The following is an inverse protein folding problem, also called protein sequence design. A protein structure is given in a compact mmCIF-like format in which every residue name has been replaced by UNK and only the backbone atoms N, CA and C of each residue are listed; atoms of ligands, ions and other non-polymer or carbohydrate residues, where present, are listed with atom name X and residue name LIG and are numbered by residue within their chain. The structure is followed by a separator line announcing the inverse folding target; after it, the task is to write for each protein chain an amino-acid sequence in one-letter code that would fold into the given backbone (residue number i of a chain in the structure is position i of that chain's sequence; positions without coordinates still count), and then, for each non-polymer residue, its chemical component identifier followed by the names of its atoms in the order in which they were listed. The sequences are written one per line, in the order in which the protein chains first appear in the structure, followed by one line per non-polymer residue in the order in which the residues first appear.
data_IF_514807056343
#
_entry.id   IF_514807056343
#
_cell.length_a   1.000
_cell.length_b   1.000
_cell.length_c   1.000
_cell.angle_alpha   90.00
_cell.angle_beta   90.00
_cell.angle_gamma   90.00
#
_symmetry.space_group_name_H-M   'P 1'
#
loop_
_entity.id
_entity.type
_entity.pdbx_description
1 polymer ?
#
# COMPACT_ATOMS: atom_id res chain seq x y z
N UNK A 1 -37.15 38.99 -18.34
CA UNK A 1 -35.94 39.07 -17.80
C UNK A 1 -36.07 37.37 -17.05
N UNK A 2 -35.52 36.81 -17.95
CA UNK A 2 -35.12 34.97 -16.49
C UNK A 2 -33.57 35.36 -16.18
N UNK A 3 -34.50 35.07 -14.57
CA UNK A 3 -33.07 34.72 -13.63
C UNK A 3 -32.10 33.71 -14.24
N UNK A 4 -30.59 33.89 -14.26
CA UNK A 4 -29.81 32.93 -14.47
C UNK A 4 -29.22 32.51 -12.86
N UNK A 5 -29.48 31.05 -12.89
CA UNK A 5 -29.24 30.49 -11.31
C UNK A 5 -27.55 30.36 -11.69
N UNK A 6 -27.26 30.42 -10.60
CA UNK A 6 -25.34 29.98 -10.99
C UNK A 6 -25.66 28.50 -10.59
N UNK A 7 -24.62 27.93 -11.45
CA UNK A 7 -24.47 26.29 -10.96
C UNK A 7 -23.72 26.12 -9.90
N UNK A 8 -24.42 24.86 -8.84
CA UNK A 8 -24.04 24.92 -7.59
C UNK A 8 -22.35 23.70 -7.97
N UNK A 9 -22.20 23.82 -6.48
CA UNK A 9 -20.64 22.74 -6.86
C UNK A 9 -20.86 21.16 -6.63
N UNK A 10 -21.59 21.21 -7.71
CA UNK A 10 -20.91 19.27 -8.24
C UNK A 10 -19.22 18.99 -8.47
N UNK A 11 -18.78 19.33 -7.63
CA UNK A 11 -17.03 18.89 -7.63
C UNK A 11 -16.98 17.29 -6.67
N UNK A 12 -17.29 16.49 -6.62
CA UNK A 12 -17.05 15.38 -5.82
C UNK A 12 -15.67 15.34 -5.50
N UNK A 13 -14.95 15.60 -4.66
CA UNK A 13 -13.32 15.69 -4.88
C UNK A 13 -12.96 14.27 -5.16
N UNK A 14 -11.97 14.32 -6.09
CA UNK A 14 -11.17 13.71 -6.46
C UNK A 14 -10.85 12.32 -5.49
N UNK A 15 -11.39 10.82 -5.85
CA UNK A 15 -10.88 9.72 -5.02
C UNK A 15 -9.40 9.33 -4.57
N UNK A 16 -9.19 9.57 -3.58
CA UNK A 16 -7.43 9.69 -2.82
C UNK A 16 -6.96 8.13 -3.68
N UNK A 17 -7.58 6.67 -3.53
CA UNK A 17 -7.26 5.71 -4.14
C UNK A 17 -8.23 5.27 -5.54
N UNK A 18 -7.12 4.42 -6.25
CA UNK A 18 -7.97 4.55 -7.54
C UNK A 18 -9.38 2.85 -7.29
N UNK A 19 -9.90 3.17 -8.25
CA UNK A 19 -10.45 1.66 -8.61
C UNK A 19 -10.09 1.19 -9.54
N UNK A 20 -10.10 -0.37 -9.67
CA UNK A 20 -9.58 -1.30 -10.35
C UNK A 20 -9.71 -1.27 -11.55
N UNK A 21 -8.96 -0.36 -12.25
CA UNK A 21 -9.71 -0.96 -13.84
C UNK A 21 -9.58 -2.19 -14.80
N UNK A 22 -10.09 -2.02 -15.53
CA UNK A 22 -10.81 -3.44 -16.79
C UNK A 22 -12.01 -3.93 -16.61
N UNK A 23 -12.63 -4.59 -16.96
CA UNK A 23 -13.86 -5.15 -17.46
C UNK A 23 -14.01 -6.27 -16.57
N UNK A 24 -14.97 -6.76 -15.31
CA UNK A 24 -14.71 -7.75 -14.80
C UNK A 24 -15.36 -9.04 -14.93
N UNK A 25 -14.35 -9.92 -15.17
CA UNK A 25 -14.64 -11.04 -15.30
C UNK A 25 -15.93 -11.93 -15.05
N UNK A 26 -17.07 -12.61 -15.66
CA UNK A 26 -18.04 -13.76 -14.94
C UNK A 26 -17.23 -14.47 -14.19
N UNK A 27 -18.54 -15.07 -13.31
CA UNK A 27 -17.99 -16.24 -12.02
C UNK A 27 -17.21 -17.28 -13.02
N UNK A 28 -17.83 -17.82 -13.75
CA UNK A 28 -17.51 -19.04 -14.31
C UNK A 28 -15.77 -19.04 -15.05
N UNK A 29 -15.84 -17.86 -15.47
CA UNK A 29 -14.40 -17.51 -16.10
C UNK A 29 -13.55 -17.68 -14.73
N UNK A 30 -14.18 -16.51 -14.09
CA UNK A 30 -13.39 -16.30 -12.46
C UNK A 30 -12.76 -17.19 -11.39
N UNK A 31 -14.00 -18.53 -11.75
CA UNK A 31 -12.99 -19.48 -10.89
C UNK A 31 -12.16 -20.19 -11.28
N UNK A 32 -12.22 -20.61 -12.98
CA UNK A 32 -11.07 -21.25 -13.48
C UNK A 32 -9.90 -20.71 -13.51
N UNK A 33 -9.85 -19.28 -13.79
CA UNK A 33 -8.96 -17.91 -13.19
C UNK A 33 -8.36 -18.45 -11.67
N UNK A 34 -9.06 -18.40 -10.83
CA UNK A 34 -8.49 -18.77 -9.56
C UNK A 34 -8.04 -19.97 -9.58
N UNK A 35 -8.50 -20.91 -9.82
CA UNK A 35 -7.58 -22.62 -9.78
C UNK A 35 -6.65 -22.74 -10.38
N UNK A 36 -6.65 -21.58 -11.92
CA UNK A 36 -4.86 -21.47 -12.78
C UNK A 36 -3.92 -20.54 -11.78
N UNK A 37 -4.04 -19.29 -11.28
CA UNK A 37 -3.41 -18.71 -10.22
C UNK A 37 -3.24 -19.87 -8.95
N UNK A 38 -4.07 -20.42 -8.50
CA UNK A 38 -4.01 -21.33 -7.66
C UNK A 38 -3.18 -22.61 -7.80
N UNK A 39 -2.84 -23.17 -9.56
CA UNK A 39 -2.01 -23.96 -9.92
C UNK A 39 -0.56 -23.49 -9.88
N UNK A 40 -0.48 -21.44 -10.29
CA UNK A 40 0.82 -21.85 -10.76
C UNK A 40 1.45 -21.41 -9.03
N UNK A 41 0.93 -20.81 -8.58
CA UNK A 41 1.21 -20.23 -7.04
C UNK A 41 1.60 -21.38 -5.97
N UNK A 42 1.30 -22.92 -6.60
CA UNK A 42 0.96 -24.05 -5.94
C UNK A 42 0.53 -24.40 -4.95
N UNK A 43 -0.91 -23.48 -4.85
CA UNK A 43 -1.50 -23.42 -3.40
C UNK A 43 -2.47 -24.90 -3.69
N UNK A 44 -3.02 -25.18 -2.21
CA UNK A 44 -4.06 -26.08 -2.47
C UNK A 44 -5.55 -25.50 -2.69
N UNK A 45 -5.62 -24.67 -2.14
CA UNK A 45 -6.64 -23.40 -2.02
C UNK A 45 -6.94 -22.19 -2.97
N UNK A 46 -8.07 -21.52 -3.43
CA UNK A 46 -8.17 -20.85 -4.50
C UNK A 46 -8.21 -19.04 -4.00
N UNK A 47 -8.48 -18.96 -2.39
CA UNK A 47 -8.17 -18.08 -1.92
C UNK A 47 -6.87 -17.21 -2.49
N UNK A 48 -7.16 -15.30 -2.29
CA UNK A 48 -5.65 -14.30 -2.90
C UNK A 48 -4.61 -15.15 -2.45
N UNK A 49 -3.56 -14.81 -2.96
CA UNK A 49 -2.19 -15.36 -2.63
C UNK A 49 -1.53 -14.09 -2.51
N UNK A 50 -1.83 -12.74 -2.76
CA UNK A 50 -0.86 -11.94 -1.80
C UNK A 50 -0.29 -12.19 -0.09
N UNK A 51 0.58 -11.84 0.01
CA UNK A 51 1.52 -11.19 1.07
C UNK A 51 1.00 -10.49 1.99
N UNK A 52 0.12 -10.65 2.89
CA UNK A 52 -0.18 -9.91 4.06
C UNK A 52 0.92 -9.13 5.21
N UNK A 53 1.21 -8.01 5.02
CA UNK A 53 2.13 -7.48 5.89
C UNK A 53 1.76 -7.33 7.07
N UNK A 54 2.68 -7.25 8.38
CA UNK A 54 2.28 -7.36 9.79
C UNK A 54 2.37 -5.79 10.17
N UNK A 55 1.98 -5.04 10.89
CA UNK A 55 2.25 -3.96 11.80
C UNK A 55 3.72 -3.56 11.87
N UNK A 56 4.45 -2.59 12.13
CA UNK A 56 5.86 -2.22 12.75
C UNK A 56 5.56 -2.48 14.24
N UNK A 57 5.97 -2.93 15.14
CA UNK A 57 6.08 -2.92 16.31
C UNK A 57 7.81 -2.09 17.28
N UNK A 58 7.79 -2.22 18.50
CA UNK A 58 9.39 -2.21 19.17
C UNK A 58 10.24 -3.16 18.83
N UNK A 59 9.73 -4.65 18.62
CA UNK A 59 10.34 -5.98 18.41
C UNK A 59 10.33 -6.09 16.89
N UNK A 60 9.82 -5.57 15.62
CA UNK A 60 10.59 -4.92 14.44
C UNK A 60 11.62 -4.26 14.49
N UNK A 61 12.11 -3.67 15.50
CA UNK A 61 13.74 -2.64 15.30
C UNK A 61 14.44 -4.04 15.72
N UNK A 62 14.31 -4.85 16.36
CA UNK A 62 15.38 -5.97 16.58
C UNK A 62 15.60 -7.09 15.71
N UNK A 63 14.62 -6.93 14.93
CA UNK A 63 14.42 -7.95 13.68
C UNK A 63 15.25 -6.94 12.20
N UNK A 64 14.89 -5.68 12.23
CA UNK A 64 15.82 -5.05 11.58
C UNK A 64 17.38 -5.11 11.63
N UNK A 65 17.92 -5.61 13.23
CA UNK A 65 19.16 -5.44 13.53
C UNK A 65 19.58 -6.86 12.85
N UNK A 66 18.77 -7.82 13.34
CA UNK A 66 19.18 -9.30 13.08
C UNK A 66 19.21 -9.86 11.49
N UNK A 67 18.37 -9.49 10.69
CA UNK A 67 17.91 -9.64 9.44
C UNK A 67 18.19 -8.57 8.40
N UNK A 68 18.20 -8.99 6.93
CA UNK A 68 18.50 -8.15 6.23
C UNK A 68 17.46 -8.18 5.23
N UNK A 69 17.11 -6.56 5.49
CA UNK A 69 15.63 -5.86 4.63
C UNK A 69 15.94 -4.89 3.36
N UNK A 70 14.65 -4.57 2.59
CA UNK A 70 14.44 -3.33 1.97
C UNK A 70 13.78 -2.60 2.81
N UNK A 71 13.60 -1.39 2.54
CA UNK A 71 12.74 -0.32 2.60
C UNK A 71 11.65 0.41 1.25
N UNK A 72 11.13 0.67 1.18
CA UNK A 72 10.06 1.87 0.34
C UNK A 72 9.22 2.32 0.99
N UNK A 73 8.78 3.23 0.23
CA UNK A 73 7.36 4.01 1.17
C UNK A 73 6.34 3.26 0.80
N UNK A 74 5.50 3.50 1.71
CA UNK A 74 4.07 2.65 1.53
C UNK A 74 2.99 3.63 1.04
N UNK A 75 2.67 3.42 -0.56
CA UNK A 75 1.87 3.68 -1.65
C UNK A 75 0.34 4.02 -0.91
N UNK A 76 -0.07 4.59 -0.76
CA UNK A 76 -1.81 4.91 -0.25
C UNK A 76 -2.60 4.93 -1.84
N UNK A 77 -2.26 3.44 -1.71
CA UNK A 77 -2.67 2.73 -3.42
C UNK A 77 -3.94 1.40 -3.02
N UNK A 78 -4.52 1.12 -4.36
CA UNK A 78 -5.33 -0.35 -4.58
C UNK A 78 -4.31 -1.30 -4.74
N UNK A 79 -3.88 -1.91 -3.85
CA UNK A 79 -3.23 -3.28 -4.20
C UNK A 79 -4.04 -4.30 -4.90
N UNK A 80 -3.13 -4.61 -6.08
CA UNK A 80 -3.34 -5.71 -6.88
C UNK A 80 -2.05 -6.41 -7.47
N UNK A 81 -2.93 -7.88 -7.84
CA UNK A 81 -2.16 -8.93 -8.67
C UNK A 81 -2.06 -8.57 -10.25
N UNK A 82 -0.95 -9.05 -10.48
CA UNK A 82 -0.98 -9.14 -12.14
C UNK A 82 -1.01 -10.25 -12.57
N UNK A 83 -2.21 -10.88 -13.60
CA UNK A 83 -1.54 -12.33 -13.99
C UNK A 83 -1.45 -12.14 -15.66
N UNK A 84 -0.55 -12.58 -15.87
CA UNK A 84 -0.49 -12.89 -17.65
C UNK A 84 -0.31 -13.90 -17.99
N UNK A 85 -1.94 -14.86 -18.91
CA UNK A 85 -1.68 -15.16 -19.21
C UNK A 85 -1.92 -15.42 -20.73
N UNK A 86 -2.32 -17.11 -21.26
CA UNK A 86 -2.31 -16.78 -22.70
C UNK A 86 -3.92 -18.07 -22.91
N UNK A 87 -4.38 -17.14 -23.49
CA UNK A 87 -5.39 -17.48 -24.17
C UNK A 87 -5.60 -18.59 -25.28
N UNK A 88 -5.22 -20.09 -24.69
CA UNK A 88 -5.23 -21.15 -25.97
C UNK A 88 -6.17 -20.91 -27.17
N UNK A 89 -6.98 -20.99 -26.70
CA UNK A 89 -8.46 -20.78 -27.70
C UNK A 89 -8.71 -19.24 -28.60
N UNK A 90 -8.26 -18.40 -28.50
CA UNK A 90 -8.25 -17.07 -28.90
C UNK A 90 -7.07 -16.86 -29.51
N UNK A 91 -5.89 -17.84 -29.37
CA UNK A 91 -4.59 -17.30 -29.50
C UNK A 91 -3.64 -15.87 -29.11
N UNK A 92 -3.74 -15.78 -28.10
CA UNK A 92 -3.43 -14.45 -27.34
C UNK A 92 -3.21 -14.17 -25.76
N UNK A 93 -2.49 -13.35 -25.78
CA UNK A 93 -2.37 -13.06 -24.16
C UNK A 93 -3.43 -11.96 -23.79
N UNK A 94 -4.16 -12.32 -22.21
CA UNK A 94 -4.91 -11.51 -21.79
C UNK A 94 -3.87 -11.14 -20.36
N UNK A 95 -4.42 -10.39 -19.63
CA UNK A 95 -3.58 -9.44 -18.68
C UNK A 95 -4.86 -9.09 -17.84
N UNK A 96 -4.89 -9.80 -16.55
CA UNK A 96 -6.01 -9.58 -15.43
C UNK A 96 -5.17 -8.84 -14.28
N UNK A 97 -6.08 -7.91 -13.82
CA UNK A 97 -5.58 -7.21 -12.48
C UNK A 97 -6.39 -8.11 -11.27
N UNK A 98 -6.30 -8.66 -10.06
CA UNK A 98 -6.92 -9.35 -9.06
C UNK A 98 -7.08 -8.70 -7.79
N UNK A 99 -7.91 -7.95 -7.60
CA UNK A 99 -7.59 -6.74 -5.90
C UNK A 99 -7.96 -7.94 -4.82
N UNK A 100 -7.72 -7.34 -3.86
CA UNK A 100 -7.58 -8.33 -2.19
C UNK A 100 -9.03 -9.09 -1.85
N UNK A 101 -10.21 -8.54 -2.82
CA UNK A 101 -11.35 -9.48 -2.52
C UNK A 101 -11.24 -10.86 -3.65
N UNK A 102 -10.48 -10.82 -4.53
CA UNK A 102 -10.07 -12.33 -5.65
C UNK A 102 -11.38 -11.68 -6.63
N UNK A 103 -11.42 -10.40 -6.91
CA UNK A 103 -12.07 -10.15 -8.05
C UNK A 103 -11.20 -10.08 -9.26
N UNK A 104 -11.18 -10.58 -10.32
CA UNK A 104 -10.50 -11.00 -11.66
C UNK A 104 -10.80 -9.45 -12.78
N UNK A 105 -10.15 -8.83 -13.08
CA UNK A 105 -10.26 -7.54 -13.87
C UNK A 105 -9.65 -7.63 -15.02
N UNK A 106 -10.59 -7.99 -16.89
CA UNK A 106 -9.66 -8.23 -17.72
C UNK A 106 -9.18 -6.90 -18.56
N UNK A 107 -7.78 -6.56 -18.35
CA UNK A 107 -7.29 -5.19 -19.50
C UNK A 107 -7.72 -5.23 -21.00
N UNK A 108 -7.66 -3.95 -21.16
CA UNK A 108 -7.36 -3.78 -22.33
C UNK A 108 -6.37 -4.26 -23.49
N UNK A 109 -6.25 -4.16 -24.52
CA UNK A 109 -5.50 -5.04 -25.13
C UNK A 109 -4.03 -4.50 -25.58
N UNK A 110 -4.47 -3.30 -25.18
CA UNK A 110 -2.79 -2.13 -25.52
C UNK A 110 -2.20 -2.40 -24.87
N UNK A 111 -2.37 -3.64 -23.25
CA UNK A 111 -1.61 -3.90 -22.45
C UNK A 111 -0.96 -5.14 -23.07
N UNK A 112 0.23 -4.71 -23.44
CA UNK A 112 0.92 -6.08 -23.43
C UNK A 112 2.10 -6.39 -22.89
N UNK A 113 2.68 -7.50 -22.33
CA UNK A 113 4.08 -8.27 -21.94
C UNK A 113 4.79 -9.01 -22.64
N UNK A 114 5.86 -8.61 -23.51
CA UNK A 114 6.77 -9.26 -24.44
C UNK A 114 7.95 -10.18 -23.33
N UNK A 115 7.94 -11.47 -23.99
CA UNK A 115 8.85 -12.41 -23.62
C UNK A 115 9.95 -12.24 -24.11
N UNK A 116 10.89 -12.30 -22.36
CA UNK A 116 12.39 -11.51 -22.18
C UNK A 116 13.35 -12.35 -22.94
N UNK A 117 12.91 -13.76 -23.47
CA UNK A 117 13.51 -13.81 -25.15
C UNK A 117 13.27 -13.35 -26.44
N UNK A 118 14.35 -12.77 -26.84
CA UNK A 118 14.13 -12.93 -28.27
C UNK A 118 13.76 -13.95 -28.98
N UNK A 119 12.97 -14.13 -30.20
CA UNK A 119 12.93 -15.25 -30.73
C UNK A 119 13.87 -15.20 -31.51
N UNK A 120 14.12 -16.49 -31.24
CA UNK A 120 15.62 -16.90 -32.22
C UNK A 120 14.72 -17.94 -33.15
N UNK A 121 14.82 -17.68 -34.69
CA UNK A 121 13.82 -18.19 -35.20
C UNK A 121 13.56 -17.66 -36.82
N UNK A 122 12.79 -18.18 -37.58
CA UNK A 122 12.98 -17.63 -38.85
C UNK A 122 11.39 -16.98 -38.55
N UNK A 123 10.97 -15.57 -39.44
CA UNK A 123 9.58 -14.89 -39.25
C UNK A 123 8.63 -15.55 -38.95
N UNK A 124 8.54 -16.93 -38.96
CA UNK A 124 7.63 -18.10 -39.11
C UNK A 124 7.34 -18.65 -37.78
N UNK A 125 8.37 -18.74 -37.10
CA UNK A 125 8.04 -18.93 -35.53
C UNK A 125 7.38 -17.94 -34.15
N UNK A 126 7.15 -16.48 -35.26
CA UNK A 126 6.91 -15.86 -34.42
C UNK A 126 5.66 -15.71 -34.20
N UNK A 127 5.21 -16.31 -32.85
CA UNK A 127 3.75 -16.84 -32.70
C UNK A 127 2.59 -15.50 -32.54
N UNK A 128 2.69 -14.47 -32.55
CA UNK A 128 1.62 -13.73 -32.80
C UNK A 128 1.12 -12.66 -34.45
N UNK A 129 0.39 -13.30 -34.98
CA UNK A 129 -0.06 -12.94 -36.02
C UNK A 129 -0.66 -11.29 -35.90
N UNK A 130 -1.37 -11.23 -34.36
CA UNK A 130 -2.09 -10.11 -34.15
C UNK A 130 -1.20 -8.94 -33.97
N UNK A 131 0.50 -8.99 -34.02
CA UNK A 131 0.83 -7.61 -33.40
C UNK A 131 2.15 -7.35 -34.36
N UNK A 132 1.97 -8.36 -35.34
CA UNK A 132 3.17 -7.78 -36.19
C UNK A 132 4.68 -7.00 -36.18
N UNK A 133 5.15 -8.15 -34.65
CA UNK A 133 6.02 -7.85 -34.05
C UNK A 133 7.07 -9.21 -34.27
N UNK A 134 8.27 -9.04 -33.83
CA UNK A 134 9.23 -9.85 -33.65
C UNK A 134 9.09 -10.44 -31.98
N UNK A 135 8.10 -10.44 -31.15
CA UNK A 135 7.83 -10.54 -30.24
C UNK A 135 6.91 -11.42 -29.64
N UNK A 136 7.83 -12.37 -29.03
CA UNK A 136 7.03 -13.55 -28.32
C UNK A 136 6.00 -13.09 -27.17
N UNK A 137 5.22 -13.45 -26.73
CA UNK A 137 4.15 -13.41 -25.52
C UNK A 137 4.66 -13.92 -23.86
N UNK A 138 4.63 -13.53 -23.16
CA UNK A 138 5.01 -13.51 -22.12
C UNK A 138 3.33 -14.24 -21.57
N UNK A 139 3.94 -15.56 -20.43
CA UNK A 139 2.40 -15.99 -20.25
C UNK A 139 2.78 -16.89 -18.56
N UNK A 140 1.81 -17.54 -18.24
CA UNK A 140 1.82 -17.86 -16.66
C UNK A 140 2.69 -16.79 -16.01
N UNK A 141 2.22 -15.84 -15.26
CA UNK A 141 3.35 -14.46 -15.11
C UNK A 141 2.24 -13.92 -13.70
N UNK A 142 2.65 -13.87 -12.45
CA UNK A 142 1.96 -13.83 -11.48
C UNK A 142 2.56 -12.10 -10.91
N UNK A 143 2.39 -11.25 -10.89
CA UNK A 143 3.25 -9.71 -10.28
C UNK A 143 2.50 -9.29 -9.15
N UNK A 144 2.54 -8.76 -7.85
CA UNK A 144 2.33 -8.07 -7.07
C UNK A 144 2.88 -6.72 -7.14
N UNK A 145 1.69 -5.62 -7.09
CA UNK A 145 2.07 -4.21 -6.89
C UNK A 145 0.72 -3.47 -6.82
N UNK A 146 0.81 -2.11 -6.73
CA UNK A 146 -0.22 -1.61 -6.13
C UNK A 146 -0.21 -0.28 -7.06
N UNK A 147 -1.87 0.14 -7.56
CA UNK A 147 -2.35 1.37 -8.38
C UNK A 147 -2.42 2.23 -7.25
N UNK A 148 -2.18 3.64 -7.67
CA UNK A 148 -1.96 4.88 -7.30
C UNK A 148 -2.38 6.10 -8.61
N UNK A 149 -2.86 6.93 -7.87
CA UNK A 149 -2.78 8.17 -8.71
C UNK A 149 -2.16 9.27 -8.36
N UNK A 150 -1.25 9.15 -9.41
CA UNK A 150 -0.09 10.36 -9.33
C UNK A 150 -0.79 11.80 -9.95
N UNK A 151 -0.47 12.80 -9.28
CA UNK A 151 -0.92 14.20 -9.16
C UNK A 151 -0.01 14.90 -10.22
N UNK A 152 0.17 14.82 -11.12
CA UNK A 152 1.44 15.75 -11.75
C UNK A 152 1.37 17.58 -11.42
N UNK A 153 2.45 18.01 -11.56
CA UNK A 153 2.61 19.29 -11.28
C UNK A 153 1.70 19.94 -11.82
N UNK A 154 1.00 19.96 -13.00
CA UNK A 154 0.17 20.97 -13.74
C UNK A 154 -1.60 20.35 -13.41
N UNK A 155 -1.19 19.53 -12.18
CA UNK A 155 -2.96 19.40 -11.75
C UNK A 155 -3.53 17.82 -11.98
N UNK A 156 -3.17 17.53 -13.35
CA UNK A 156 -3.53 16.15 -14.02
C UNK A 156 -3.25 15.15 -13.26
N UNK A 157 -4.32 13.97 -13.11
CA UNK A 157 -3.62 13.26 -12.62
C UNK A 157 -4.09 11.64 -13.60
N UNK A 158 -2.67 10.97 -13.18
CA UNK A 158 -2.10 9.61 -13.83
C UNK A 158 -2.71 8.36 -12.96
N UNK A 159 -2.80 7.48 -13.61
CA UNK A 159 -3.48 5.91 -13.30
C UNK A 159 -1.80 5.73 -13.40
N UNK A 160 -1.27 5.01 -12.39
CA UNK A 160 -0.05 4.04 -12.48
C UNK A 160 0.15 2.76 -11.28
N UNK A 161 0.74 2.02 -12.17
CA UNK A 161 1.14 0.32 -11.43
C UNK A 161 2.29 0.36 -10.95
N UNK A 162 2.61 0.09 -10.01
CA UNK A 162 3.71 0.07 -9.01
C UNK A 162 3.43 -1.42 -9.02
N UNK A 163 4.93 -1.86 -9.60
CA UNK A 163 5.28 -3.42 -9.55
C UNK A 163 6.33 -3.75 -8.58
N UNK A 164 5.91 -4.24 -7.37
CA UNK A 164 7.37 -4.57 -6.31
C UNK A 164 7.67 -6.10 -5.86
N UNK A 165 7.02 -6.80 -6.26
CA UNK A 165 7.42 -8.06 -6.36
C UNK A 165 6.95 -9.21 -7.79
N UNK A 166 7.05 -10.55 -7.42
CA UNK A 166 7.12 -11.50 -8.59
C UNK A 166 6.81 -12.33 -7.89
N UNK A 167 5.24 -13.62 -7.88
CA UNK A 167 5.26 -14.75 -7.11
C UNK A 167 5.23 -15.86 -8.79
N UNK A 168 5.14 -15.85 -9.80
CA UNK A 168 5.52 -16.40 -10.79
C UNK A 168 6.17 -15.25 -11.86
N UNK A 169 7.10 -16.12 -13.17
CA UNK A 169 7.29 -15.78 -13.75
C UNK A 169 7.86 -16.97 -15.11
N UNK A 170 6.68 -16.75 -16.02
CA UNK A 170 7.16 -17.76 -17.30
C UNK A 170 6.65 -19.45 -16.52
N UNK A 171 5.55 -19.47 -16.08
CA UNK A 171 5.21 -20.81 -15.64
C UNK A 171 6.34 -20.96 -14.31
N UNK A 172 7.30 -20.67 -14.04
CA UNK A 172 8.32 -20.90 -12.71
C UNK A 172 7.71 -20.51 -11.49
N UNK A 173 7.52 -20.92 -10.75
CA UNK A 173 7.28 -20.36 -9.24
C UNK A 173 8.24 -20.34 -8.41
N UNK A 174 8.22 -18.79 -8.30
CA UNK A 174 9.20 -17.96 -7.35
C UNK A 174 9.14 -18.01 -6.16
N UNK A 175 8.12 -18.46 -5.09
CA UNK A 175 7.98 -18.02 -3.64
C UNK A 175 9.12 -18.66 -2.99
N UNK A 176 9.60 -20.05 -3.45
CA UNK A 176 10.65 -19.70 -2.74
C UNK A 176 11.79 -19.33 -2.36
N UNK A 177 12.34 -18.30 -3.76
CA UNK A 177 13.41 -17.48 -3.94
C UNK A 177 13.42 -16.51 -3.15
N UNK A 178 14.25 -15.52 -2.58
CA UNK A 178 15.17 -14.54 -2.17
C UNK A 178 14.05 -13.30 -2.60
N UNK A 179 14.06 -12.23 -2.40
CA UNK A 179 13.09 -10.85 -2.60
C UNK A 179 14.53 -10.26 -3.83
N UNK A 180 15.49 -10.04 -3.36
CA UNK A 180 16.82 -10.21 -4.52
C UNK A 180 15.93 -10.76 -5.63
N UNK A 181 15.87 -11.66 -5.74
CA UNK A 181 16.14 -12.87 -6.90
C UNK A 181 14.94 -12.50 -7.66
N UNK A 182 13.45 -12.31 -7.39
CA UNK A 182 12.11 -12.11 -7.49
C UNK A 182 12.28 -10.47 -7.96
N UNK A 183 12.57 -9.69 -7.39
CA UNK A 183 12.72 -8.39 -8.04
C UNK A 183 13.46 -8.23 -9.22
N UNK A 184 14.91 -8.67 -9.16
CA UNK A 184 15.89 -8.79 -10.29
C UNK A 184 15.14 -9.29 -11.45
N UNK A 185 14.60 -10.91 -11.42
CA UNK A 185 13.44 -11.36 -12.22
C UNK A 185 12.56 -10.10 -13.08
N UNK A 186 11.61 -9.77 -11.96
CA UNK A 186 11.08 -8.65 -12.37
C UNK A 186 11.28 -7.81 -13.00
N UNK A 187 12.15 -6.92 -12.76
CA UNK A 187 13.52 -5.98 -13.78
C UNK A 187 13.66 -6.50 -14.93
N UNK A 188 14.51 -7.89 -15.12
CA UNK A 188 15.26 -7.92 -16.52
C UNK A 188 14.07 -8.39 -17.30
N UNK A 189 12.72 -9.57 -16.61
CA UNK A 189 12.48 -10.75 -17.61
C UNK A 189 11.21 -10.19 -17.54
N UNK A 190 10.13 -9.06 -16.81
CA UNK A 190 8.96 -8.46 -17.62
C UNK A 190 9.19 -6.56 -17.51
N UNK A 191 9.35 -5.97 -17.09
CA UNK A 191 9.61 -4.97 -16.89
C UNK A 191 10.33 -3.95 -17.79
N UNK A 192 11.52 -4.88 -18.16
CA UNK A 192 12.81 -4.32 -18.97
C UNK A 192 12.01 -4.29 -20.93
N UNK A 193 11.96 -5.60 -21.06
CA UNK A 193 10.46 -6.14 -22.45
C UNK A 193 9.83 -5.12 -22.77
N UNK A 194 8.90 -5.16 -21.40
CA UNK A 194 7.82 -4.33 -21.61
C UNK A 194 8.12 -2.78 -21.75
N UNK A 195 9.05 -2.05 -21.19
CA UNK A 195 9.66 -0.88 -21.58
C UNK A 195 9.79 -0.48 -23.15
N UNK A 196 10.86 -1.77 -23.74
CA UNK A 196 11.84 -1.72 -24.86
C UNK A 196 10.14 -2.22 -25.58
N UNK A 197 9.20 -2.87 -25.27
CA UNK A 197 8.13 -2.82 -26.33
C UNK A 197 7.22 -1.66 -26.58
N UNK A 198 7.17 -0.50 -25.46
CA UNK A 198 6.17 0.27 -25.51
C UNK A 198 6.82 1.26 -26.06
N UNK A 199 8.14 1.12 -26.18
CA UNK A 199 8.79 2.54 -27.03
C UNK A 199 8.63 1.94 -28.40
N UNK A 200 8.86 0.98 -28.48
CA UNK A 200 8.48 0.51 -30.26
C UNK A 200 7.51 0.55 -30.79
N UNK A 201 6.19 0.92 -30.16
CA UNK A 201 4.72 0.72 -30.07
C UNK A 201 4.32 1.61 -29.19
N UNK A 202 4.39 3.39 -29.93
CA UNK A 202 4.22 4.53 -29.02
C UNK A 202 2.26 4.47 -29.37
N UNK A 203 1.62 4.07 -30.24
CA UNK A 203 0.17 4.34 -30.47
C UNK A 203 -0.44 3.19 -29.35
N UNK A 204 0.19 2.51 -29.14
CA UNK A 204 -0.58 1.02 -27.98
C UNK A 204 0.13 1.86 -26.32
N UNK A 205 1.15 2.36 -26.43
CA UNK A 205 1.43 3.19 -25.21
C UNK A 205 -0.09 4.47 -24.55
N UNK A 206 0.28 5.02 -25.94
CA UNK A 206 -0.89 6.11 -25.38
C UNK A 206 -2.72 5.47 -25.53
N UNK A 207 -2.98 4.34 -25.97
CA UNK A 207 -4.18 3.38 -25.75
C UNK A 207 -4.24 2.71 -24.09
N UNK A 208 -3.05 2.82 -23.66
CA UNK A 208 -3.28 2.14 -22.50
C UNK A 208 -4.09 2.66 -21.18
N UNK A 209 -4.84 2.07 -20.37
CA UNK A 209 -5.63 2.82 -19.26
C UNK A 209 -4.65 3.38 -18.21
N UNK A 210 -3.41 2.74 -18.34
CA UNK A 210 -2.64 3.12 -16.72
C UNK A 210 -1.07 2.91 -17.24
N UNK A 211 -0.20 3.73 -16.84
CA UNK A 211 1.16 3.44 -16.68
C UNK A 211 1.65 2.18 -16.05
N UNK A 212 3.08 2.19 -16.01
CA UNK A 212 3.44 0.73 -15.82
C UNK A 212 4.72 1.18 -15.13
N UNK A 213 5.17 1.21 -13.67
CA UNK A 213 6.66 1.35 -13.17
C UNK A 213 6.81 0.08 -12.10
N UNK A 214 8.69 -0.59 -11.91
CA UNK A 214 8.90 -0.91 -10.93
C UNK A 214 9.47 0.36 -9.78
N UNK A 215 8.55 -0.40 -8.53
CA UNK A 215 9.08 0.28 -7.57
C UNK A 215 10.00 0.53 -6.96
N UNK A 216 10.93 1.82 -6.53
CA UNK A 216 12.32 1.35 -6.13
C UNK A 216 12.21 1.31 -4.65
N UNK A 217 13.66 0.83 -4.09
CA UNK A 217 13.74 -0.29 -3.34
C UNK A 217 15.37 0.33 -2.46
N UNK A 218 15.05 0.95 -1.41
CA UNK A 218 16.47 1.38 -0.81
C UNK A 218 16.61 0.02 0.49
N UNK A 219 17.85 0.14 0.79
CA UNK A 219 18.54 -0.91 1.63
C UNK A 219 17.95 -0.63 3.25
N UNK A 220 17.68 -1.45 3.80
CA UNK A 220 16.39 -1.09 5.16
C UNK A 220 17.33 -0.04 5.86
N UNK A 221 18.21 0.38 5.93
CA UNK A 221 18.92 1.19 6.76
C UNK A 221 18.93 2.88 6.10
N UNK A 222 18.09 3.18 5.19
CA UNK A 222 18.22 4.32 4.48
C UNK A 222 17.08 4.82 4.18
N UNK A 223 16.15 4.55 5.34
CA UNK A 223 15.05 4.91 6.01
C UNK A 223 14.41 6.73 5.96
N UNK A 224 15.66 7.21 6.51
CA UNK A 224 15.29 8.83 6.50
C UNK A 224 15.85 9.50 4.75
N UNK A 225 16.60 8.63 4.10
CA UNK A 225 16.68 8.70 2.63
C UNK A 225 15.28 8.36 2.20
N UNK A 226 14.77 7.93 2.67
CA UNK A 226 13.48 7.33 1.77
C UNK A 226 12.50 8.67 2.35
N UNK A 227 12.31 8.51 3.42
CA UNK A 227 11.23 9.97 4.02
C UNK A 227 11.47 11.26 3.79
N UNK A 228 13.04 11.53 3.67
CA UNK A 228 12.98 13.20 3.41
C UNK A 228 13.56 13.40 2.53
N UNK A 229 14.16 12.23 1.00
CA UNK A 229 14.17 12.69 -0.55
C UNK A 229 13.47 12.09 -1.23
N UNK A 230 12.70 10.48 -1.26
CA UNK A 230 11.85 9.98 -1.81
C UNK A 230 10.63 10.34 -1.68
N UNK A 231 9.61 10.59 -0.38
CA UNK A 231 8.18 10.51 -0.44
C UNK A 231 8.18 12.14 -0.50
N UNK A 232 8.99 12.96 0.08
CA UNK A 232 8.56 14.53 -0.52
C UNK A 232 8.49 14.94 -2.74
N UNK A 233 8.96 13.73 -3.08
CA UNK A 233 9.10 13.71 -4.26
C UNK A 233 7.72 12.80 -4.84
N UNK A 234 7.20 12.50 -4.69
CA UNK A 234 6.40 11.14 -4.98
C UNK A 234 4.97 12.12 -5.78
N UNK A 235 4.44 11.89 -6.86
CA UNK A 235 3.17 12.36 -6.87
C UNK A 235 1.96 11.80 -6.72
N UNK A 236 2.10 10.34 -6.30
CA UNK A 236 0.99 9.70 -5.10
C UNK A 236 1.19 10.09 -3.40
N UNK A 237 0.01 9.58 -2.81
CA UNK A 237 -0.29 9.69 -1.57
C UNK A 237 0.56 8.70 -1.38
N UNK A 238 1.17 9.00 0.24
CA UNK A 238 1.96 7.94 1.10
C UNK A 238 1.67 8.18 2.39
N UNK A 239 1.36 6.84 2.65
CA UNK A 239 1.05 6.52 4.77
C UNK A 239 2.09 5.73 5.08
N UNK A 240 3.39 6.11 5.08
CA UNK A 240 4.64 4.70 5.53
C UNK A 240 5.17 4.72 5.30
N UNK A 241 5.61 3.68 5.66
CA UNK A 241 7.21 2.11 4.91
C UNK A 241 6.98 1.43 5.40
N UNK A 242 7.22 0.58 3.89
CA UNK A 242 7.26 -0.98 3.92
C UNK A 242 8.89 -1.68 4.14
N UNK A 243 9.08 -2.71 5.00
CA UNK A 243 10.02 -3.23 4.90
C UNK A 243 9.79 -4.30 4.29
N UNK A 244 11.02 -5.15 3.35
CA UNK A 244 10.56 -6.57 3.26
C UNK A 244 11.91 -7.44 3.42
N UNK A 245 11.68 -8.37 4.10
CA UNK A 245 12.94 -9.33 4.22
C UNK A 245 13.56 -9.50 2.75
N UNK A 246 14.95 -9.47 2.82
CA UNK A 246 15.75 -9.67 1.02
C UNK A 246 15.72 -10.89 0.99
N UNK A 247 16.48 -11.84 2.62
CA UNK A 247 16.65 -13.05 2.37
C UNK A 247 15.02 -14.14 2.19
N UNK A 248 14.04 -13.67 2.29
CA UNK A 248 12.98 -14.55 2.40
C UNK A 248 12.49 -14.86 1.12
N UNK A 249 11.63 -16.12 1.31
CA UNK A 249 10.59 -16.69 0.25
C UNK A 249 9.82 -15.62 0.43
N UNK A 250 8.72 -15.73 -0.82
CA UNK A 250 7.47 -15.26 -0.76
C UNK A 250 6.34 -16.11 -0.16
N UNK A 251 5.60 -15.32 1.44
CA UNK A 251 4.69 -16.00 1.72
C UNK A 251 3.48 -15.78 1.49
N UNK A 252 2.10 -16.79 1.06
CA UNK A 252 1.09 -16.20 0.83
C UNK A 252 0.11 -16.40 2.20
N UNK A 253 -0.91 -15.10 1.90
CA UNK A 253 -1.33 -14.75 3.17
C UNK A 253 -0.19 -14.12 4.47
N UNK A 254 -0.79 -14.02 5.92
CA UNK A 254 0.21 -12.85 6.14
C UNK A 254 1.89 -13.77 6.53
N UNK A 255 2.67 -12.51 6.38
CA UNK A 255 3.62 -12.75 6.54
C UNK A 255 4.88 -12.05 7.31
N UNK A 256 5.28 -12.25 8.17
CA UNK A 256 5.93 -11.33 9.50
C UNK A 256 6.99 -11.04 9.03
N UNK A 257 7.82 -11.23 8.06
CA UNK A 257 9.03 -10.52 7.46
C UNK A 257 8.33 -9.32 6.15
N UNK A 258 7.22 -9.04 6.44
CA UNK A 258 6.65 -7.96 5.51
C UNK A 258 5.78 -7.24 6.38
N UNK A 259 6.80 -5.98 6.80
CA UNK A 259 6.68 -5.09 8.01
C UNK A 259 6.02 -4.11 7.21
N UNK A 260 4.86 -3.43 7.35
CA UNK A 260 4.42 -1.91 7.33
C UNK A 260 4.47 -1.03 8.68
N UNK A 261 5.07 -0.13 8.58
CA UNK A 261 5.43 1.00 9.56
C UNK A 261 4.74 1.97 8.73
N UNK A 262 3.64 2.61 10.12
CA UNK A 262 3.09 3.90 10.14
C UNK A 262 2.98 4.82 10.90
N UNK A 263 3.15 6.48 10.29
CA UNK A 263 3.55 7.03 12.31
C UNK A 263 2.51 6.44 13.25
N UNK A 264 2.56 6.47 14.33
CA UNK A 264 1.00 6.39 15.24
C UNK A 264 0.22 7.40 14.95
N UNK A 265 0.59 8.55 14.48
CA UNK A 265 -0.64 10.02 14.55
C UNK A 265 -1.26 9.34 13.39
N UNK A 266 -1.07 8.98 11.82
CA UNK A 266 -1.80 8.15 11.31
C UNK A 266 -2.92 7.01 11.51
N UNK A 267 -2.88 6.55 12.42
CA UNK A 267 -3.68 5.81 12.92
C UNK A 267 -4.87 6.23 13.65
N UNK A 268 -5.59 6.19 12.67
CA UNK A 268 -7.45 6.74 13.22
C UNK A 268 -7.86 5.79 13.46
N UNK A 269 -9.16 6.34 14.35
CA UNK A 269 -10.09 5.47 15.20
C UNK A 269 -11.41 6.40 15.09
N UNK A 270 -12.32 5.75 14.58
CA UNK A 270 -13.70 5.78 14.26
C UNK A 270 -14.18 5.81 16.00
N UNK A 271 -15.01 7.04 16.34
CA UNK A 271 -15.60 6.97 18.10
C UNK A 271 -16.96 7.83 17.42
N UNK A 272 -18.13 7.42 18.53
CA UNK A 272 -19.13 8.65 18.33
C UNK A 272 -18.64 9.63 18.77
N UNK A 273 -18.74 11.08 18.74
CA UNK A 273 -18.38 12.44 19.75
C UNK A 273 -19.58 12.38 20.37
N UNK A 274 -19.66 12.72 21.96
CA UNK A 274 -20.63 13.67 22.29
C UNK A 274 -20.59 14.50 23.31
N UNK A 275 -20.55 15.97 22.84
CA UNK A 275 -20.58 16.70 23.82
C UNK A 275 -21.38 16.49 25.35
N UNK A 276 -20.45 17.06 26.27
CA UNK A 276 -20.88 16.97 27.75
C UNK A 276 -20.94 18.67 28.24
N UNK A 277 -22.10 19.31 28.21
CA UNK A 277 -21.78 20.49 28.57
C UNK A 277 -21.91 20.86 30.26
N UNK A 278 -21.40 21.60 30.86
CA UNK A 278 -21.13 21.66 32.14
C UNK A 278 -22.70 22.38 32.52
N UNK A 279 -22.85 22.29 33.48
CA UNK A 279 -24.31 22.78 34.47
C UNK A 279 -24.50 23.80 34.29
N UNK A 280 -24.95 24.85 34.22
CA UNK A 280 -25.71 26.47 34.56
C UNK A 280 -26.05 26.52 35.96
N UNK A 281 -25.31 26.54 36.54
CA UNK A 281 -25.44 26.43 37.89
C UNK A 281 -26.40 27.96 38.56
N UNK A 282 -26.06 29.37 37.53
CA UNK A 282 -26.77 30.01 37.85
C UNK A 282 -28.33 30.58 37.28
N UNK A 283 -28.68 29.15 36.49
CA UNK A 283 -29.85 29.54 36.23
C UNK A 283 -30.69 27.84 37.50
N UNK A 284 -30.02 26.78 37.65
CA UNK A 284 -30.61 25.93 37.99
C UNK A 284 -29.01 25.50 39.27
N UNK A 285 -28.92 25.77 40.60
CA UNK A 285 -27.95 25.83 41.56
C UNK A 285 -27.60 23.87 42.24
N UNK A 286 -28.79 23.48 41.55
CA UNK A 286 -29.09 21.56 41.86
C UNK A 286 -28.17 21.05 40.49
N UNK A 287 -27.85 21.76 39.00
CA UNK A 287 -27.17 21.19 38.29
C UNK A 287 -27.95 20.88 37.08
N UNK A 288 -29.07 20.55 37.08
CA UNK A 288 -30.19 19.90 36.29
C UNK A 288 -30.04 20.65 34.64
N UNK A 289 -29.19 21.57 34.82
CA UNK A 289 -29.97 22.59 33.50
C UNK A 289 -27.94 22.94 32.58
N UNK A 290 -28.00 22.02 31.44
CA UNK A 290 -27.20 22.36 31.10
C UNK A 290 -26.60 24.07 30.10
N UNK A 291 -25.14 24.93 30.39
CA UNK A 291 -24.91 25.54 29.64
C UNK A 291 -24.28 25.39 28.41
N UNK A 292 -25.46 25.59 27.66
CA UNK A 292 -24.81 25.16 26.35
C UNK A 292 -24.30 26.66 25.51
N UNK A 293 -23.71 27.37 26.08
CA UNK A 293 -23.13 28.35 25.62
C UNK A 293 -21.45 28.44 26.23
N UNK A 294 -21.11 27.56 26.88
CA UNK A 294 -20.00 27.10 27.93
C UNK A 294 -19.31 26.24 26.61
N UNK A 295 -17.61 25.60 26.74
CA UNK A 295 -17.16 24.97 26.31
C UNK A 295 -17.53 23.19 26.81
N UNK A 296 -17.90 22.65 26.02
CA UNK A 296 -18.54 21.49 26.54
C UNK A 296 -16.98 20.43 26.69
N UNK A 297 -17.30 19.14 27.72
CA UNK A 297 -16.27 18.31 27.33
C UNK A 297 -16.59 17.30 26.30
N UNK A 298 -15.64 17.28 25.42
CA UNK A 298 -15.77 15.81 23.97
C UNK A 298 -15.87 14.42 24.38
N UNK A 299 -16.51 13.95 24.64
CA UNK A 299 -16.68 12.29 24.90
C UNK A 299 -16.70 11.50 23.73
N UNK A 300 -15.35 10.86 23.84
CA UNK A 300 -15.18 9.51 22.43
C UNK A 300 -16.27 8.58 23.18
N UNK A 301 -16.81 7.77 22.59
CA UNK A 301 -17.60 6.77 23.05
C UNK A 301 -17.32 5.44 21.60
N UNK A 302 -16.68 4.54 22.28
CA UNK A 302 -16.41 3.19 21.45
C UNK A 302 -18.00 2.48 21.28
N UNK A 303 -17.88 1.50 20.04
CA UNK A 303 -19.04 0.96 19.75
C UNK A 303 -19.18 -0.59 19.67
N UNK A 304 -20.06 -0.82 20.94
CA UNK A 304 -19.77 -2.48 21.87
C UNK A 304 -20.97 -2.95 21.23
N UNK A 305 -21.75 -3.22 20.35
CA UNK A 305 -22.85 -3.29 19.26
C UNK A 305 -23.72 -3.51 20.10
N UNK A 306 -24.98 -3.30 19.49
CA UNK A 306 -26.48 -3.68 20.07
C UNK A 306 -27.05 -4.89 20.04
N UNK A 307 -27.49 -5.20 21.50
CA UNK A 307 -28.27 -6.34 22.02
C UNK A 307 -29.88 -6.35 21.42
N UNK A 308 -30.19 -7.37 20.84
CA UNK A 308 -31.53 -7.43 20.62
C UNK A 308 -32.83 -7.19 21.67
N UNK A 309 -32.91 -6.12 21.84
CA UNK A 309 -33.74 -6.05 23.08
C UNK A 309 -33.46 -4.51 24.15
N UNK A 310 -32.66 -4.25 24.25
CA UNK A 310 -31.60 -3.19 24.86
C UNK A 310 -32.01 -2.28 24.44
N UNK A 311 -31.86 -1.33 25.63
CA UNK A 311 -32.84 0.38 25.27
C UNK A 311 -31.22 1.26 25.39
N UNK A 312 -30.22 0.33 25.29
CA UNK A 312 -28.47 1.10 24.95
C UNK A 312 -28.37 1.48 23.76
N UNK A 313 -27.86 2.37 23.38
CA UNK A 313 -27.33 2.98 21.67
C UNK A 313 -25.94 1.94 21.57
N UNK A 314 -25.47 0.97 22.34
CA UNK A 314 -24.41 -0.03 21.72
C UNK A 314 -23.26 1.16 22.22
N UNK A 315 -23.08 1.80 22.97
CA UNK A 315 -21.63 2.79 22.95
C UNK A 315 -21.69 2.62 24.39
N UNK A 316 -20.10 2.96 24.82
CA UNK A 316 -19.73 2.82 25.98
C UNK A 316 -18.93 4.08 25.87
N UNK A 317 -18.19 4.82 26.79
CA UNK A 317 -17.41 5.68 26.98
C UNK A 317 -16.13 5.51 27.20
N UNK A 318 -15.31 6.01 26.28
CA UNK A 318 -13.95 5.40 26.20
C UNK A 318 -12.80 6.11 26.86
N UNK A 319 -12.85 7.66 25.89
CA UNK A 319 -12.27 8.99 26.64
C UNK A 319 -12.40 9.99 26.32
N UNK A 320 -11.13 10.99 26.90
CA UNK A 320 -11.60 12.70 26.43
C UNK A 320 -11.06 13.23 24.55
N UNK A 321 -11.86 13.86 23.89
CA UNK A 321 -11.36 14.43 22.62
C UNK A 321 -10.53 15.65 23.42
N UNK A 322 -9.39 15.97 23.09
CA UNK A 322 -8.58 17.35 23.12
C UNK A 322 -8.90 18.18 22.08
N UNK A 323 -10.02 19.39 22.53
CA UNK A 323 -10.46 20.45 21.44
C UNK A 323 -9.83 21.54 22.00
N UNK A 324 -8.81 22.18 21.19
CA UNK A 324 -8.51 23.96 21.82
C UNK A 324 -9.67 24.97 21.61
N UNK A 325 -9.90 26.06 22.64
CA UNK A 325 -10.59 26.92 22.58
C UNK A 325 -10.96 27.38 20.81
N UNK A 326 -9.56 27.78 20.28
CA UNK A 326 -10.20 28.20 18.68
C UNK A 326 -10.44 27.26 18.16
N UNK A 327 -10.40 26.29 18.34
CA UNK A 327 -11.09 25.13 17.22
C UNK A 327 -11.92 24.87 18.08
N UNK A 328 -12.66 24.73 19.27
CA UNK A 328 -14.22 25.29 19.27
C UNK A 328 -14.71 26.12 18.81
N UNK A 329 -14.17 27.63 18.74
CA UNK A 329 -14.78 28.77 17.86
C UNK A 329 -14.86 28.46 16.22
N UNK A 330 -13.89 27.64 15.53
CA UNK A 330 -14.04 27.08 14.54
C UNK A 330 -15.22 26.21 14.27
N UNK A 331 -15.20 25.28 14.75
CA UNK A 331 -16.52 24.64 15.05
C UNK A 331 -17.50 24.78 15.29
N UNK A 332 -17.91 25.64 16.14
CA UNK A 332 -19.24 26.74 16.39
C UNK A 332 -19.13 27.60 15.10
N UNK A 333 -18.44 28.40 14.32
CA UNK A 333 -18.41 28.86 13.06
C UNK A 333 -19.12 27.92 11.83
N UNK A 334 -18.29 26.98 12.02
CA UNK A 334 -18.74 25.72 10.90
C UNK A 334 -20.33 25.63 10.32
N UNK A 335 -21.18 25.55 11.47
CA UNK A 335 -22.05 25.27 11.53
C UNK A 335 -22.51 23.74 11.28
N UNK A 336 -21.48 22.87 11.44
CA UNK A 336 -21.66 21.24 11.14
C UNK A 336 -22.15 20.48 12.77
N UNK A 337 -22.85 19.90 12.85
CA UNK A 337 -23.36 19.07 13.75
C UNK A 337 -21.98 18.13 14.45
N UNK A 338 -21.82 18.49 15.53
CA UNK A 338 -20.80 17.64 16.37
C UNK A 338 -21.25 16.60 17.70
N UNK A 339 -22.03 17.17 18.27
CA UNK A 339 -23.04 15.74 18.91
C UNK A 339 -23.50 14.99 18.47
N UNK A 340 -23.75 13.87 19.01
CA UNK A 340 -23.98 12.39 18.58
C UNK A 340 -23.32 12.01 17.25
N UNK A 341 -22.60 12.49 16.67
CA UNK A 341 -21.98 11.83 15.65
C UNK A 341 -20.48 11.09 15.02
N UNK A 342 -20.70 10.46 14.21
CA UNK A 342 -19.16 9.38 14.36
C UNK A 342 -18.53 10.54 13.89
N UNK A 343 -16.92 10.75 14.73
CA UNK A 343 -15.93 10.91 13.81
C UNK A 343 -14.49 10.20 14.22
N UNK A 344 -13.54 10.34 12.91
CA UNK A 344 -12.23 10.03 12.87
C UNK A 344 -11.62 10.63 13.96
N UNK A 345 -10.23 10.21 14.37
CA UNK A 345 -9.66 10.94 15.71
C UNK A 345 -8.36 9.98 15.23
N UNK A 346 -6.99 10.56 15.97
CA UNK A 346 -5.70 10.27 16.02
C UNK A 346 -5.16 10.60 17.38
N UNK A 347 -4.05 9.41 17.83
CA UNK A 347 -3.58 9.49 19.12
C UNK A 347 -2.43 10.68 18.60
N UNK A 348 -1.73 11.76 19.27
CA UNK A 348 -0.88 12.57 19.09
C UNK A 348 0.02 12.67 20.19
N UNK A 349 0.72 12.55 20.22
CA UNK A 349 1.91 13.06 21.26
C UNK A 349 2.12 14.43 22.09
N UNK A 350 1.74 15.06 21.56
CA UNK A 350 1.80 16.21 21.17
C UNK A 350 0.83 17.10 21.48
N UNK A 351 -0.82 16.72 21.20
CA UNK A 351 -1.92 17.00 20.99
C UNK A 351 -2.77 16.78 22.17
N UNK A 352 -2.57 16.92 23.14
CA UNK A 352 -3.28 16.71 24.53
C UNK A 352 -3.05 18.07 25.41
N UNK A 353 -3.81 18.83 26.27
CA UNK A 353 -3.68 19.80 27.17
C UNK A 353 -2.04 20.03 26.98
N UNK A 354 -1.44 21.57 27.56
CA UNK A 354 -0.49 21.66 28.26
C UNK A 354 -0.55 20.95 29.81
N UNK A 355 0.80 20.74 30.11
CA UNK A 355 1.05 20.10 31.32
C UNK A 355 1.69 21.37 32.36
N UNK A 356 1.42 21.21 33.33
CA UNK A 356 1.79 22.15 34.47
C UNK A 356 2.54 23.01 34.28
N UNK A 357 4.07 21.93 33.78
CA UNK A 357 5.32 23.18 33.34
C UNK A 357 5.37 23.46 31.91
N UNK A 358 4.33 23.73 31.26
CA UNK A 358 4.03 24.17 30.09
C UNK A 358 4.47 23.04 28.84
N UNK A 359 4.99 22.20 29.18
CA UNK A 359 4.73 21.15 28.20
C UNK A 359 4.01 20.19 27.27
N UNK A 360 3.90 19.89 26.30
CA UNK A 360 2.34 19.37 25.79
C UNK A 360 2.46 18.15 25.80
N UNK A 361 1.41 17.52 26.37
CA UNK A 361 0.86 16.17 26.33
C UNK A 361 0.46 15.33 25.24
N UNK A 362 -0.04 14.11 25.33
CA UNK A 362 -0.75 13.39 24.38
C UNK A 362 -1.98 13.60 24.44
N UNK A 363 -2.75 13.26 23.42
CA UNK A 363 -4.28 13.66 23.70
C UNK A 363 -4.75 13.07 22.41
N UNK A 364 -6.10 12.66 22.22
CA UNK A 364 -7.03 12.01 21.11
C UNK A 364 -6.74 13.59 20.07
N UNK A 365 -6.80 13.23 18.88
CA UNK A 365 -7.01 15.09 18.16
C UNK A 365 -8.08 14.49 16.62
N UNK A 366 -8.96 15.46 16.54
CA UNK A 366 -9.88 15.55 15.58
C UNK A 366 -9.38 15.44 14.21
N UNK A 367 -9.95 14.42 13.27
CA UNK A 367 -9.33 14.38 11.86
C UNK A 367 -10.49 14.73 10.85
N UNK A 368 -11.36 14.20 11.33
CA UNK A 368 -12.99 14.47 10.53
C UNK A 368 -14.10 13.89 11.06
N UNK A 369 -15.08 14.50 10.80
CA UNK A 369 -16.52 13.96 10.96
C UNK A 369 -16.75 13.04 9.60
N UNK A 370 -17.03 11.52 10.30
CA UNK A 370 -17.50 10.44 9.32
C UNK A 370 -19.08 9.87 8.85
N UNK A 371 -19.56 11.23 8.16
CA UNK A 371 -20.78 11.05 7.54
C UNK A 371 -21.20 10.13 6.71
N UNK A 372 -20.15 9.16 6.10
CA UNK A 372 -20.17 7.88 5.53
C UNK A 372 -20.56 6.66 6.81
N UNK A 373 -20.66 7.17 7.60
CA UNK A 373 -20.51 5.97 8.80
C UNK A 373 -21.86 5.69 9.91
N UNK A 374 -22.56 4.78 9.90
CA UNK A 374 -23.65 4.92 11.23
C UNK A 374 -23.16 4.50 12.36
N UNK A 375 -21.99 3.75 12.70
CA UNK A 375 -21.41 3.35 13.71
C UNK A 375 -19.93 3.75 13.57
N UNK A 376 -19.35 4.07 14.71
CA UNK A 376 -17.59 4.06 15.32
C UNK A 376 -17.37 2.60 15.27
N UNK A 377 -15.98 2.27 14.90
CA UNK A 377 -15.26 1.07 15.19
C UNK A 377 -16.02 0.56 16.48
N UNK A 378 -16.02 -1.16 15.83
CA UNK A 378 -15.88 -2.01 17.23
C UNK A 378 -15.07 -2.14 17.78
N UNK A 379 -15.62 -1.71 19.68
CA UNK A 379 -14.21 -2.27 20.36
C UNK A 379 -13.42 -3.68 20.54
N UNK A 380 -13.50 -4.47 19.60
CA UNK A 380 -12.27 -5.73 18.91
C UNK A 380 -11.30 -4.93 18.30
N UNK A 381 -12.14 -3.82 17.38
CA UNK A 381 -11.50 -2.94 15.98
C UNK A 381 -10.36 -2.06 16.78
N UNK A 382 -11.22 -1.18 18.06
CA UNK A 382 -10.53 -0.09 18.60
C UNK A 382 -9.20 -0.81 19.31
N UNK A 383 -9.54 -1.90 20.18
CA UNK A 383 -8.64 -2.19 20.79
C UNK A 383 -7.34 -3.12 19.87
N UNK A 384 -7.30 -3.53 18.99
CA UNK A 384 -6.45 -3.61 17.62
C UNK A 384 -5.69 -2.43 17.33
N UNK A 385 -6.27 -1.43 17.47
CA UNK A 385 -5.73 -0.15 16.57
C UNK A 385 -4.76 0.29 17.85
N UNK A 386 -5.57 0.40 19.08
CA UNK A 386 -4.95 1.26 20.60
C UNK A 386 -3.51 0.26 20.59
N UNK A 387 -3.52 -1.16 20.22
CA UNK A 387 -2.21 -1.98 20.71
C UNK A 387 -1.06 -1.69 19.22
N UNK A 388 -1.64 -1.36 18.29
CA UNK A 388 -0.98 -0.87 17.41
C UNK A 388 -0.05 0.29 17.59
N UNK A 389 -1.19 1.03 18.26
CA UNK A 389 -0.37 3.20 18.94
C UNK A 389 0.71 2.31 19.88
N UNK A 390 0.13 1.53 20.90
CA UNK A 390 1.40 1.45 22.13
C UNK A 390 2.30 1.38 21.54
N UNK A 391 2.11 0.14 21.22
CA UNK A 391 3.91 -0.87 20.11
C UNK A 391 4.26 0.19 18.81
N UNK A 392 3.57 1.16 18.39
CA UNK A 392 4.12 2.48 17.40
C UNK A 392 5.61 2.78 18.44
N UNK A 393 5.99 2.55 17.21
CA UNK A 393 7.73 3.66 16.84
C UNK A 393 7.13 4.84 15.89
N UNK A 394 7.77 6.41 16.52
CA UNK A 394 7.28 7.20 15.79
C UNK A 394 8.71 7.34 15.11
N UNK A 395 8.71 8.41 14.15
CA UNK A 395 9.57 8.75 12.78
C UNK A 395 11.11 9.18 13.63
N UNK A 396 11.34 9.61 14.40
CA UNK A 396 12.44 10.02 15.04
C UNK A 396 13.15 8.65 16.24
N UNK A 397 12.37 7.86 16.60
CA UNK A 397 13.25 6.54 17.04
C UNK A 397 13.75 5.82 15.75
N UNK A 398 12.82 5.66 15.02
CA UNK A 398 12.88 4.87 13.69
C UNK A 398 14.36 5.31 12.80
N UNK A 399 14.15 6.56 12.86
CA UNK A 399 15.28 7.36 12.16
C UNK A 399 16.70 7.05 13.16
N UNK A 400 16.29 7.32 14.39
CA UNK A 400 18.01 6.87 15.23
C UNK A 400 18.43 5.48 15.38
N UNK A 401 17.49 4.89 14.77
CA UNK A 401 17.68 3.22 14.31
C UNK A 401 18.86 2.90 13.45
N UNK A 402 18.88 3.95 12.83
CA UNK A 402 19.73 3.39 11.43
C UNK A 402 21.12 3.30 11.43
N UNK A 403 21.70 4.05 12.33
CA UNK A 403 23.16 3.93 12.57
C UNK A 403 23.60 2.57 13.28
N UNK A 404 22.47 1.89 14.26
CA UNK A 404 22.59 0.35 14.91
C UNK A 404 22.50 -0.37 13.47
N UNK A 405 21.37 -0.25 13.02
CA UNK A 405 21.38 -1.24 11.61
C UNK A 405 22.30 -1.03 10.51
N UNK A 406 23.02 -0.14 10.35
CA UNK A 406 23.77 -0.24 9.43
C UNK A 406 25.02 -0.42 9.75
N UNK A 407 25.60 -0.96 11.41
CA UNK A 407 26.42 -1.27 11.99
C UNK A 407 26.13 -2.50 12.10
N UNK A 408 24.57 -3.18 12.47
CA UNK A 408 24.89 -4.63 12.29
C UNK A 408 24.47 -5.48 10.62
N UNK A 409 23.97 -4.39 9.74
CA UNK A 409 24.33 -4.80 8.27
C UNK A 409 25.70 -5.24 7.75
N UNK A 410 26.61 -4.11 8.02
CA UNK A 410 28.17 -4.28 7.99
C UNK A 410 28.55 -5.43 8.90
N UNK A 411 28.49 -6.13 10.07
CA UNK A 411 29.09 -6.81 10.52
C UNK A 411 29.71 -8.18 9.71
N UNK A 412 30.73 -8.50 9.91
CA UNK A 412 31.36 -10.13 9.56
C UNK A 412 30.28 -11.37 9.29
N UNK A 413 29.50 -11.56 10.57
CA UNK A 413 28.77 -12.38 10.75
C UNK A 413 27.59 -12.02 9.63
N UNK A 414 26.78 -11.04 9.84
CA UNK A 414 26.31 -10.75 8.57
C UNK A 414 26.68 -10.92 7.05
N UNK A 415 27.72 -10.28 6.99
CA UNK A 415 28.23 -10.73 5.69
C UNK A 415 28.87 -12.50 5.48
N UNK A 416 29.18 -13.00 6.55
CA UNK A 416 28.95 -14.74 6.08
C UNK A 416 27.83 -15.49 5.73
N UNK A 417 26.38 -15.06 7.02
CA UNK A 417 25.21 -15.47 6.83
C UNK A 417 25.17 -15.10 4.98
N UNK A 418 24.98 -14.06 4.75
CA UNK A 418 24.84 -13.85 3.03
C UNK A 418 25.75 -14.46 1.97
N UNK A 419 26.76 -14.55 2.24
CA UNK A 419 27.89 -15.63 1.39
C UNK A 419 27.34 -17.24 1.62
N UNK A 420 27.06 -17.11 2.69
CA UNK A 420 26.35 -18.87 2.74
C UNK A 420 25.29 -19.05 2.07
N UNK A 421 24.15 -18.29 2.55
CA UNK A 421 23.00 -18.01 1.48
C UNK A 421 22.99 -18.30 -0.20
N UNK A 422 24.27 -17.12 -0.70
CA UNK A 422 24.12 -17.48 -1.64
C UNK A 422 25.18 -18.83 -2.24
N UNK A 423 25.78 -19.87 -1.51
CA UNK A 423 26.20 -20.53 -1.73
C UNK A 423 25.19 -21.74 -1.71
N UNK A 424 24.26 -22.21 -0.64
CA UNK A 424 23.18 -22.87 -0.82
C UNK A 424 22.53 -22.69 -2.42
N UNK A 425 22.26 -21.57 -2.74
CA UNK A 425 21.18 -21.28 -3.26
C UNK A 425 21.64 -21.72 -4.96
N UNK A 426 22.82 -21.67 -5.07
CA UNK A 426 23.72 -22.59 -6.35
C UNK A 426 23.54 -23.80 -6.12
N UNK A 427 23.56 -24.42 -4.99
CA UNK A 427 23.41 -25.93 -5.08
C UNK A 427 22.00 -26.54 -5.22
N UNK A 428 21.05 -25.80 -5.03
CA UNK A 428 19.92 -26.41 -5.14
C UNK A 428 19.23 -25.58 -6.26
N UNK A 429 19.55 -25.46 -7.64
CA UNK A 429 18.69 -25.23 -9.03
C UNK A 429 19.42 -26.52 -9.17
N UNK A 430 18.07 -27.01 -9.81
CA UNK A 430 17.87 -28.41 -10.88
C UNK A 430 18.66 -27.78 -11.42
N UNK A 431 19.22 -28.87 -12.18
CA UNK A 431 20.23 -28.94 -13.54
C UNK A 431 19.18 -28.21 -14.58
N UNK A 432 19.63 -26.96 -15.57
CA UNK A 432 19.26 -26.62 -16.89
C UNK A 432 20.99 -27.39 -18.16
N UNK A 433 20.30 -27.98 -19.24
CA UNK A 433 21.31 -27.74 -20.06
C UNK A 433 22.07 -27.18 -20.78
N UNK A 434 23.57 -27.18 -20.70
CA UNK A 434 24.41 -26.03 -20.95
C UNK A 434 23.51 -25.06 -22.06
N UNK A 435 24.13 -23.92 -21.41
CA UNK A 435 24.07 -22.72 -22.58
C UNK A 435 25.88 -21.68 -22.34
N UNK A 436 26.49 -21.46 -23.52
CA UNK A 436 28.06 -21.14 -23.57
C UNK A 436 28.39 -20.19 -22.86
N UNK A 437 29.30 -20.26 -22.61
CA UNK A 437 30.22 -19.13 -21.31
C UNK A 437 30.25 -18.12 -21.86
N UNK A 438 29.52 -16.93 -21.57
CA UNK A 438 29.60 -15.43 -21.71
C UNK A 438 30.19 -14.91 -19.72
N UNK A 439 30.80 -13.66 -19.99
CA UNK A 439 31.85 -13.69 -19.08
C UNK A 439 30.78 -12.98 -17.85
N UNK A 440 31.64 -13.46 -16.29
CA UNK A 440 30.93 -13.00 -14.91
C UNK A 440 31.17 -11.25 -14.95
N UNK A 441 30.03 -10.56 -14.97
CA UNK A 441 29.76 -9.50 -14.46
C UNK A 441 28.68 -9.35 -13.15
N UNK A 442 29.33 -10.00 -11.94
CA UNK A 442 28.26 -9.59 -10.73
C UNK A 442 27.81 -8.49 -10.56
N UNK A 443 26.22 -8.45 -10.14
CA UNK A 443 25.78 -7.13 -9.50
C UNK A 443 26.32 -6.53 -8.81
N UNK A 444 26.81 -5.06 -8.96
CA UNK A 444 27.36 -4.19 -8.23
C UNK A 444 25.76 -3.54 -7.67
N UNK A 445 25.93 -2.64 -6.28
CA UNK A 445 24.94 -2.00 -5.61
C UNK A 445 23.38 -1.30 -6.86
N UNK A 446 22.92 -0.75 -6.46
CA UNK A 446 21.88 0.08 -7.62
C UNK A 446 22.83 1.52 -6.86
N UNK A 447 23.49 1.94 -8.15
CA UNK A 447 23.45 3.05 -8.36
C UNK A 447 22.45 4.18 -8.81
N UNK A 448 22.08 5.24 -8.07
CA UNK A 448 21.12 6.52 -7.89
C UNK A 448 20.84 6.68 -9.48
N UNK A 449 19.51 6.06 -9.48
CA UNK A 449 19.03 6.85 -11.18
C UNK A 449 18.98 7.47 -11.38
N UNK A 450 19.45 8.11 -12.39
CA UNK A 450 20.07 9.20 -13.28
C UNK A 450 18.69 9.31 -14.04
N UNK A 451 17.75 10.04 -14.62
CA UNK A 451 16.77 9.77 -15.84
C UNK A 451 17.55 9.87 -17.21
N UNK A 452 17.07 8.51 -17.87
CA UNK A 452 17.55 8.97 -19.10
C UNK A 452 16.94 10.33 -19.81
N UNK A 453 18.25 10.84 -20.63
CA UNK A 453 18.06 12.11 -21.15
C UNK A 453 16.88 11.81 -22.24
N UNK A 454 15.87 12.92 -22.51
CA UNK A 454 15.40 12.68 -24.14
C UNK A 454 14.06 13.47 -23.94
N UNK A 455 13.24 13.73 -22.55
CA UNK A 455 12.05 14.54 -22.64
C UNK A 455 12.24 15.39 -22.26
N UNK A 456 12.99 16.68 -23.33
CA UNK A 456 12.47 17.93 -23.32
C UNK A 456 11.50 18.26 -24.02
N UNK A 457 10.27 18.33 -23.36
CA UNK A 457 9.41 19.56 -23.85
C UNK A 457 7.66 19.60 -23.44
#
# INVERSE_FOLDING_TARGET
MPATSLPGPSGSVPQAVPDVPGARVDEQRSESLKAHVAKLCQLQHTRFPGAQPVSFTKASLDLLLTEDFWVCEKSDGQRVLVLIAWNKFAHRQEVFLIDRKNIYREQSRALFFPHFEKPRGKPEDRIVQDIGSRWKALHETVLDGELVWDTLKDGRRKLRLLLFDALVIDGQNMASRTLEKRYGRLQAYVYKPFVDFMRENPQRARDMDFEIFVKTMDLGYGIQAVLKDRIPRLEHGNDGLIFTCITSGYTCGTDSKIIKWKPPYENTIDFKLRLRFPPDLAVDPRGNVPDLSAKPFFALDQFVGRERGSTSDGYEYFDWLHVEDDEWEQMKASGQQFDDVVVEVSWDLKGGPLSADGEPTPGWRLHRVRDDKHDGNHHTIVQKIITSIEDGVEEDELVGAEQEMRRAWKSEERTRIRKAGLVQSRTEAPSRPEAPAGRRMGPGPPMRGVPPPGLKR
#
